data_IF_916878462593
#
_entry.id   IF_916878462593
#
_cell.length_a   1.000
_cell.length_b   1.000
_cell.length_c   1.000
_cell.angle_alpha   90.00
_cell.angle_beta   90.00
_cell.angle_gamma   90.00
#
_symmetry.space_group_name_H-M   'P 1'
#
loop_
_entity.id
_entity.type
_entity.pdbx_description
1 polymer ?
#
# COMPACT_ATOMS: atom_id res chain seq x y z
N UNK A 1 -10.31 -14.89 -57.56
CA UNK A 1 -9.40 -13.69 -57.96
C UNK A 1 -10.30 -12.55 -57.75
N UNK A 2 -9.91 -11.44 -56.18
CA UNK A 2 -8.71 -11.32 -55.85
C UNK A 2 -9.63 -11.25 -54.21
N UNK A 3 -8.80 -12.44 -53.38
CA UNK A 3 -8.02 -11.39 -52.39
C UNK A 3 -7.60 -10.06 -52.35
N UNK A 4 -7.94 -9.83 -51.16
CA UNK A 4 -7.01 -9.47 -49.75
C UNK A 4 -7.44 -8.27 -49.19
N UNK A 5 -7.00 -9.04 -47.50
CA UNK A 5 -6.67 -7.99 -46.34
C UNK A 5 -8.11 -7.66 -45.63
N UNK A 6 -8.76 -8.35 -45.05
CA UNK A 6 -9.41 -7.86 -43.86
C UNK A 6 -8.21 -7.28 -42.81
N UNK A 7 -8.13 -6.14 -42.27
CA UNK A 7 -7.57 -5.56 -41.73
C UNK A 7 -8.12 -5.56 -40.03
N UNK A 8 -7.42 -6.62 -39.09
CA UNK A 8 -8.17 -6.85 -38.52
C UNK A 8 -7.60 -6.02 -37.38
N UNK A 9 -8.96 -4.74 -37.15
CA UNK A 9 -8.74 -3.56 -36.31
C UNK A 9 -8.80 -4.21 -35.05
N UNK A 10 -7.52 -3.98 -34.09
CA UNK A 10 -7.34 -4.26 -32.72
C UNK A 10 -8.37 -3.95 -31.16
N UNK A 11 -9.62 -4.15 -31.75
CA UNK A 11 -10.98 -3.31 -30.74
C UNK A 11 -11.82 -4.13 -30.09
N UNK A 12 -11.54 -6.12 -30.65
CA UNK A 12 -12.21 -7.05 -30.16
C UNK A 12 -11.71 -7.02 -28.72
N UNK A 13 -10.90 -6.69 -27.71
CA UNK A 13 -10.76 -7.09 -26.27
C UNK A 13 -11.84 -6.54 -25.57
N UNK A 14 -13.08 -7.24 -25.64
CA UNK A 14 -14.01 -6.79 -25.16
C UNK A 14 -14.78 -5.53 -24.98
N UNK A 15 -16.26 -5.68 -25.46
CA UNK A 15 -17.38 -5.22 -25.18
C UNK A 15 -17.81 -3.85 -24.98
N UNK A 16 -16.84 -3.25 -25.10
CA UNK A 16 -16.94 -1.66 -24.75
C UNK A 16 -17.59 -0.74 -26.03
N UNK A 17 -18.01 -0.10 -25.49
CA UNK A 17 -18.51 1.40 -26.58
C UNK A 17 -17.26 2.30 -27.15
N UNK A 18 -17.27 2.80 -28.38
CA UNK A 18 -16.52 3.39 -28.98
C UNK A 18 -16.17 4.94 -28.15
N UNK A 19 -17.22 5.36 -27.42
CA UNK A 19 -17.52 6.75 -26.46
C UNK A 19 -16.48 6.33 -25.03
N UNK A 20 -16.87 4.60 -24.37
CA UNK A 20 -16.00 4.81 -23.37
C UNK A 20 -14.13 4.49 -23.58
N UNK A 21 -13.67 4.14 -24.53
CA UNK A 21 -12.56 3.59 -24.93
C UNK A 21 -12.23 5.06 -25.02
N UNK A 22 -12.91 6.51 -25.77
CA UNK A 22 -12.28 7.54 -25.87
C UNK A 22 -12.02 7.96 -24.64
N UNK A 23 -13.13 8.03 -23.76
CA UNK A 23 -12.96 8.46 -22.35
C UNK A 23 -11.78 8.36 -21.38
N UNK A 24 -11.50 6.90 -21.25
CA UNK A 24 -10.25 6.11 -20.88
C UNK A 24 -9.17 6.37 -21.55
N UNK A 25 -9.18 6.45 -22.68
CA UNK A 25 -7.55 7.36 -23.21
C UNK A 25 -7.41 9.29 -22.92
N UNK A 26 -8.59 9.84 -23.18
CA UNK A 26 -8.41 11.07 -22.64
C UNK A 26 -8.12 11.23 -21.01
N UNK A 27 -9.11 10.65 -19.85
CA UNK A 27 -8.67 10.48 -18.73
C UNK A 27 -7.11 10.27 -18.67
N UNK A 28 -6.64 8.85 -19.50
CA UNK A 28 -5.36 8.44 -19.15
C UNK A 28 -4.42 9.41 -19.24
N UNK A 29 -4.76 10.59 -20.62
CA UNK A 29 -3.94 11.12 -21.18
C UNK A 29 -3.31 12.60 -20.17
N UNK A 30 -5.04 13.29 -19.18
CA UNK A 30 -4.63 13.83 -18.16
C UNK A 30 -4.52 13.97 -17.24
N UNK A 31 -4.30 12.68 -16.72
CA UNK A 31 -4.00 11.68 -15.54
C UNK A 31 -2.21 11.88 -15.42
N UNK A 32 -1.91 11.35 -17.23
CA UNK A 32 -0.61 11.07 -17.59
C UNK A 32 0.42 12.36 -17.52
N UNK A 33 -0.50 13.47 -18.14
CA UNK A 33 0.21 14.68 -18.39
C UNK A 33 0.20 15.88 -16.30
N UNK A 34 -0.36 14.96 -15.92
CA UNK A 34 -0.59 16.40 -14.57
C UNK A 34 0.13 15.40 -13.71
N UNK A 35 0.10 14.17 -12.96
CA UNK A 35 1.06 13.31 -12.77
C UNK A 35 2.74 12.61 -12.72
N UNK A 36 2.88 12.62 -14.12
CA UNK A 36 4.18 12.46 -14.25
C UNK A 36 5.04 13.33 -14.88
N UNK A 37 5.14 14.31 -14.40
CA UNK A 37 5.61 15.69 -14.32
C UNK A 37 7.31 15.25 -14.12
N UNK A 38 7.53 14.81 -15.84
CA UNK A 38 9.31 14.68 -16.30
C UNK A 38 10.01 14.81 -14.91
N UNK A 39 10.95 13.73 -14.26
CA UNK A 39 11.80 13.42 -13.53
C UNK A 39 12.15 12.13 -12.78
N UNK A 40 11.04 11.31 -12.98
CA UNK A 40 11.45 9.51 -12.33
C UNK A 40 12.02 9.01 -13.66
N UNK A 41 12.55 8.05 -13.30
CA UNK A 41 13.18 7.13 -14.05
C UNK A 41 11.74 5.53 -14.12
N UNK A 42 10.95 5.59 -13.56
CA UNK A 42 9.77 4.82 -13.28
C UNK A 42 8.35 5.38 -13.90
N UNK A 43 8.73 6.13 -15.49
CA UNK A 43 7.24 6.10 -15.65
C UNK A 43 6.58 5.28 -16.01
N UNK A 44 5.01 5.17 -15.16
CA UNK A 44 4.05 4.26 -15.72
C UNK A 44 3.75 4.89 -17.15
N UNK A 45 3.21 3.68 -18.21
CA UNK A 45 3.14 3.68 -19.67
C UNK A 45 1.64 4.41 -19.38
N UNK A 46 1.43 4.95 -20.61
CA UNK A 46 0.11 5.24 -20.98
C UNK A 46 -0.70 4.20 -21.25
N UNK A 47 -0.11 2.75 -21.67
CA UNK A 47 -1.02 1.90 -21.80
C UNK A 47 -0.87 1.38 -20.53
N UNK A 48 -0.61 1.36 -19.71
CA UNK A 48 -0.41 0.91 -18.21
C UNK A 48 -2.19 1.57 -17.60
N UNK A 49 -1.73 3.33 -17.79
CA UNK A 49 -2.71 3.76 -17.24
C UNK A 49 -4.25 3.77 -17.82
N UNK A 50 -4.25 3.29 -19.58
CA UNK A 50 -5.52 3.07 -19.81
C UNK A 50 -6.11 1.25 -19.25
N UNK A 51 -5.31 0.64 -18.72
CA UNK A 51 -5.38 -0.93 -18.44
C UNK A 51 -6.00 -0.57 -17.15
N UNK A 52 -5.88 0.27 -16.07
CA UNK A 52 -6.62 0.18 -14.95
C UNK A 52 -7.84 1.55 -15.28
N UNK A 53 -7.47 2.24 -16.67
CA UNK A 53 -8.73 2.89 -16.78
C UNK A 53 -9.83 2.28 -16.97
N UNK A 54 -9.56 0.35 -18.00
CA UNK A 54 -10.60 -0.52 -18.14
C UNK A 54 -10.97 -0.99 -16.53
N UNK A 55 -10.58 -0.90 -15.94
CA UNK A 55 -10.58 -1.84 -14.54
C UNK A 55 -11.75 -0.94 -14.12
N UNK A 56 -11.11 0.39 -13.80
CA UNK A 56 -11.99 1.55 -13.47
C UNK A 56 -13.23 1.53 -14.00
N UNK A 57 -13.79 1.45 -15.27
CA UNK A 57 -14.84 1.20 -15.75
C UNK A 57 -15.51 -0.21 -15.88
N UNK A 58 -14.65 -0.94 -15.53
CA UNK A 58 -16.02 -2.18 -15.18
C UNK A 58 -16.72 -2.53 -13.57
N UNK A 59 -16.14 -1.53 -13.34
CA UNK A 59 -16.05 -1.26 -11.35
C UNK A 59 -17.49 0.18 -11.49
N UNK A 60 -17.29 1.24 -12.19
CA UNK A 60 -18.25 1.77 -12.33
C UNK A 60 -19.50 1.54 -13.07
N UNK A 61 -19.78 0.21 -14.07
CA UNK A 61 -21.01 -0.50 -14.66
C UNK A 61 -21.31 -1.24 -13.41
N UNK A 62 -20.90 -1.73 -12.44
CA UNK A 62 -21.63 -3.04 -11.33
C UNK A 62 -21.39 -1.83 -10.01
N UNK A 63 -21.58 -0.38 -10.37
CA UNK A 63 -22.24 0.60 -9.15
C UNK A 63 -22.56 1.51 -9.52
N UNK A 64 -23.25 1.84 -10.95
CA UNK A 64 -23.59 2.57 -11.29
C UNK A 64 -25.52 2.53 -11.21
N UNK A 65 -25.68 3.40 -10.70
CA UNK A 65 -27.48 3.52 -10.52
C UNK A 65 -28.06 4.98 -11.06
N UNK A 66 -28.74 4.23 -11.61
CA UNK A 66 -29.57 5.13 -13.09
C UNK A 66 -30.11 6.07 -12.29
N UNK A 67 -31.07 5.91 -11.13
CA UNK A 67 -31.85 6.78 -10.41
C UNK A 67 -31.27 7.75 -9.38
N UNK A 68 -30.15 7.74 -9.47
CA UNK A 68 -29.41 9.14 -8.86
C UNK A 68 -29.15 9.73 -9.76
N UNK A 69 -29.53 9.92 -11.16
CA UNK A 69 -29.83 10.85 -12.06
C UNK A 69 -28.34 11.83 -12.37
N UNK A 70 -27.12 11.01 -12.34
CA UNK A 70 -26.12 11.40 -13.11
C UNK A 70 -25.69 10.87 -14.49
N UNK A 71 -25.37 11.31 -15.29
CA UNK A 71 -25.08 10.45 -16.61
C UNK A 71 -23.86 9.81 -16.62
N UNK A 72 -24.10 7.95 -17.33
CA UNK A 72 -23.52 7.47 -17.67
C UNK A 72 -21.76 7.52 -17.57
N UNK A 73 -21.72 8.62 -18.51
CA UNK A 73 -20.30 8.90 -18.78
C UNK A 73 -19.39 9.81 -18.11
N UNK A 74 -20.36 10.55 -17.31
CA UNK A 74 -19.88 11.67 -16.03
C UNK A 74 -19.51 11.14 -14.51
N UNK A 75 -20.55 9.50 -14.53
CA UNK A 75 -19.96 8.84 -13.21
C UNK A 75 -18.59 8.08 -13.55
N UNK A 76 -18.98 7.63 -14.51
CA UNK A 76 -17.42 6.94 -15.37
C UNK A 76 -16.35 7.37 -15.05
N UNK A 77 -16.79 8.82 -15.92
CA UNK A 77 -15.24 9.74 -15.91
C UNK A 77 -14.79 9.33 -14.17
N UNK A 78 -15.17 9.71 -13.32
CA UNK A 78 -15.12 9.81 -11.98
C UNK A 78 -14.59 8.63 -11.42
N UNK A 79 -14.91 7.37 -12.11
CA UNK A 79 -14.65 6.41 -11.36
C UNK A 79 -12.87 6.02 -11.97
N UNK A 80 -13.09 6.01 -13.26
CA UNK A 80 -11.92 5.92 -14.34
C UNK A 80 -10.63 6.58 -13.56
N UNK A 81 -10.80 7.93 -13.47
CA UNK A 81 -9.82 8.90 -12.77
C UNK A 81 -9.32 8.31 -11.46
N UNK A 82 -10.19 7.82 -11.02
CA UNK A 82 -10.23 7.54 -9.18
C UNK A 82 -9.19 6.36 -9.42
N UNK A 83 -9.58 4.80 -10.28
CA UNK A 83 -8.38 3.98 -10.27
C UNK A 83 -7.41 4.04 -10.74
N UNK A 84 -7.08 5.33 -11.45
CA UNK A 84 -6.23 5.19 -12.29
C UNK A 84 -5.23 6.19 -11.18
N UNK A 85 -5.99 6.78 -10.32
CA UNK A 85 -4.99 7.58 -9.27
C UNK A 85 -4.68 6.68 -8.09
N UNK A 86 -5.28 5.98 -7.94
CA UNK A 86 -5.32 4.66 -6.52
C UNK A 86 -4.26 3.78 -6.88
N UNK A 87 -4.17 3.63 -8.11
CA UNK A 87 -3.01 2.67 -8.64
C UNK A 87 -1.78 3.37 -8.34
N UNK A 88 -1.76 4.53 -9.39
CA UNK A 88 -0.13 5.87 -8.94
C UNK A 88 -0.04 5.98 -7.25
N UNK A 89 -0.88 5.68 -6.63
CA UNK A 89 -0.79 5.80 -4.95
C UNK A 89 -0.07 4.42 -4.23
N UNK A 90 -0.47 3.69 -5.16
CA UNK A 90 0.28 2.03 -4.94
C UNK A 90 1.31 1.72 -5.43
N UNK A 91 2.09 2.20 -6.51
CA UNK A 91 3.50 2.80 -6.58
C UNK A 91 4.10 3.13 -5.53
N UNK A 92 5.18 2.87 -5.37
CA UNK A 92 5.69 3.07 -4.22
C UNK A 92 6.90 4.69 -4.02
N UNK A 93 6.36 5.38 -4.80
CA UNK A 93 5.87 7.11 -4.57
C UNK A 93 5.00 7.66 -5.22
N UNK A 94 4.26 8.13 -5.03
CA UNK A 94 3.33 9.30 -4.80
C UNK A 94 2.76 10.18 -4.26
N UNK A 95 3.74 11.14 -3.31
CA UNK A 95 3.03 12.48 -2.97
C UNK A 95 4.68 12.82 -2.76
N UNK A 96 5.49 13.55 -3.29
CA UNK A 96 6.26 14.60 -2.61
C UNK A 96 6.00 15.71 -2.73
N UNK A 97 5.86 16.76 -1.70
CA UNK A 97 5.33 18.46 -2.23
C UNK A 97 5.91 18.67 -3.53
N UNK A 98 5.35 19.63 -4.16
CA UNK A 98 6.61 20.20 -5.57
C UNK A 98 7.40 21.08 -5.34
N UNK A 99 7.22 21.25 -4.15
CA UNK A 99 8.48 22.09 -3.28
C UNK A 99 10.02 20.46 -3.25
N UNK A 100 9.73 19.80 -2.93
CA UNK A 100 10.24 18.52 -2.59
C UNK A 100 10.97 17.86 -4.00
N UNK A 101 10.03 17.88 -4.95
CA UNK A 101 9.96 17.67 -5.96
C UNK A 101 11.18 18.50 -7.31
N UNK A 102 11.13 20.20 -6.93
CA UNK A 102 11.70 20.61 -7.23
C UNK A 102 13.47 20.62 -6.87
N UNK A 103 13.34 20.47 -5.63
CA UNK A 103 14.73 19.96 -5.24
C UNK A 103 15.10 19.44 -5.42
N UNK A 104 14.85 17.74 -5.56
CA UNK A 104 15.31 16.92 -6.30
C UNK A 104 15.47 16.54 -7.69
N UNK A 105 14.94 17.69 -8.82
CA UNK A 105 15.50 17.96 -9.67
C UNK A 105 16.99 18.48 -9.86
N UNK A 106 16.69 20.01 -9.25
CA UNK A 106 18.01 20.71 -8.93
C UNK A 106 19.23 19.90 -8.30
N UNK A 107 18.83 19.00 -7.23
CA UNK A 107 19.67 18.08 -6.95
C UNK A 107 20.89 17.22 -8.22
N UNK A 108 19.62 16.34 -9.15
CA UNK A 108 20.10 15.81 -10.34
C UNK A 108 20.69 16.39 -11.45
N UNK A 109 20.30 17.66 -11.70
CA UNK A 109 20.84 18.37 -12.37
C UNK A 109 22.14 18.72 -12.21
N UNK A 110 22.64 19.20 -10.89
CA UNK A 110 23.98 19.50 -10.47
C UNK A 110 24.75 18.03 -10.63
N UNK A 111 24.32 17.07 -10.43
CA UNK A 111 25.04 15.98 -10.18
C UNK A 111 25.15 15.83 -11.94
N UNK A 112 24.48 15.50 -12.73
CA UNK A 112 24.90 15.73 -14.21
C UNK A 112 25.63 16.76 -14.56
N UNK A 113 25.76 17.74 -14.26
CA UNK A 113 26.70 18.91 -14.19
C UNK A 113 27.80 18.70 -13.69
N UNK A 114 27.94 18.24 -12.60
CA UNK A 114 29.55 17.80 -12.17
C UNK A 114 29.89 17.18 -12.85
N UNK A 115 29.13 15.65 -13.10
CA UNK A 115 29.42 14.46 -14.40
C UNK A 115 30.26 14.82 -15.64
N UNK A 116 29.62 15.77 -16.37
CA UNK A 116 29.80 16.36 -17.32
C UNK A 116 31.16 17.31 -17.20
N UNK A 117 31.29 17.59 -16.18
CA UNK A 117 32.68 18.45 -16.02
C UNK A 117 33.75 18.07 -15.64
N UNK A 118 33.87 16.63 -15.70
CA UNK A 118 34.59 15.61 -14.88
C UNK A 118 34.95 15.63 -13.41
N UNK A 119 34.39 16.21 -12.95
CA UNK A 119 34.22 16.46 -11.03
C UNK A 119 34.15 15.27 -10.78
N UNK A 120 34.59 15.76 -9.29
CA UNK A 120 34.06 14.22 -8.63
C UNK A 120 32.82 14.71 -7.73
N UNK A 121 31.66 13.76 -8.12
CA UNK A 121 30.24 13.90 -7.41
C UNK A 121 30.15 13.46 -5.80
N UNK A 122 31.21 14.76 -5.56
CA UNK A 122 30.55 14.04 -3.65
C UNK A 122 29.93 15.07 -3.18
N UNK A 123 28.84 15.21 -1.78
CA UNK A 123 28.02 15.89 -1.02
C UNK A 123 28.71 17.49 -0.92
N UNK A 124 29.70 17.33 -0.77
CA UNK A 124 30.61 18.78 -0.87
C UNK A 124 30.46 19.67 -2.01
N UNK A 125 30.75 19.05 -3.61
CA UNK A 125 30.49 19.63 -4.96
C UNK A 125 29.30 19.79 -4.79
N UNK A 126 28.27 19.10 -4.56
CA UNK A 126 26.95 18.92 -4.39
C UNK A 126 26.26 20.31 -3.57
N UNK A 127 26.46 19.97 -2.92
CA UNK A 127 26.28 21.36 -1.51
C UNK A 127 27.09 22.75 -2.18
N UNK A 128 27.90 22.85 -2.95
CA UNK A 128 28.77 24.13 -3.29
C UNK A 128 28.06 24.55 -4.42
N UNK A 129 27.84 23.39 -5.44
CA UNK A 129 27.35 23.94 -6.47
C UNK A 129 25.48 24.30 -6.11
N UNK A 130 24.94 24.03 -5.67
CA UNK A 130 23.18 24.64 -5.46
C UNK A 130 23.29 25.57 -4.09
N UNK A 131 24.13 25.64 -3.35
CA UNK A 131 24.20 26.96 -2.20
C UNK A 131 23.48 25.70 -1.20
N UNK A 132 23.39 24.80 -0.83
CA UNK A 132 22.94 24.19 0.07
C UNK A 132 23.55 23.62 0.73
N UNK A 133 23.25 23.13 2.43
CA UNK A 133 23.96 22.80 3.50
C UNK A 133 23.85 21.35 2.80
N UNK A 134 25.32 20.75 3.84
CA UNK A 134 25.59 19.11 3.32
C UNK A 134 24.42 18.10 3.94
N UNK A 135 23.85 18.70 5.11
CA UNK A 135 22.45 18.18 5.15
C UNK A 135 21.81 18.25 4.51
N UNK A 136 21.42 19.30 3.72
CA UNK A 136 20.14 19.37 2.91
C UNK A 136 20.27 18.59 2.23
N UNK A 137 21.42 18.54 1.26
CA UNK A 137 21.73 17.47 -0.21
C UNK A 137 21.46 16.33 0.55
N UNK A 138 22.23 15.85 1.78
CA UNK A 138 21.65 14.33 2.57
C UNK A 138 20.17 13.98 2.57
N UNK A 139 19.19 14.93 2.85
CA UNK A 139 17.79 14.80 2.93
C UNK A 139 17.23 14.69 1.98
N UNK A 140 17.35 15.38 0.78
CA UNK A 140 17.27 15.41 -0.18
C UNK A 140 17.37 14.38 -1.45
N UNK A 141 18.60 14.07 -1.12
CA UNK A 141 19.26 12.75 -1.85
C UNK A 141 18.08 11.17 -0.86
N UNK A 142 17.87 11.00 0.35
CA UNK A 142 17.56 9.96 0.90
C UNK A 142 16.15 9.84 -0.08
N UNK A 143 15.80 11.12 -0.31
CA UNK A 143 14.41 11.12 -0.63
C UNK A 143 14.00 10.45 -2.16
N UNK A 144 15.20 10.34 -2.80
CA UNK A 144 15.43 9.75 -4.18
C UNK A 144 15.40 8.35 -3.77
N UNK A 145 14.64 7.51 -4.47
CA UNK A 145 14.19 5.80 -4.44
C UNK A 145 15.44 5.09 -5.40
N UNK A 146 17.08 4.63 -4.73
CA UNK A 146 18.15 3.85 -5.40
C UNK A 146 17.52 3.00 -5.50
N UNK A 147 17.16 2.15 -6.50
CA UNK A 147 16.56 0.81 -6.47
C UNK A 147 18.11 0.23 -6.92
N UNK A 148 18.54 -0.57 -6.74
CA UNK A 148 19.93 -1.10 -6.89
C UNK A 148 19.64 -3.01 -7.02
N UNK A 149 19.75 -3.14 -8.57
CA UNK A 149 19.80 -3.95 -9.30
C UNK A 149 20.30 -5.68 -8.22
N UNK A 150 19.78 -6.24 -7.72
CA UNK A 150 20.70 -7.29 -6.79
C UNK A 150 21.47 -8.43 -7.80
N UNK A 151 20.62 -8.46 -8.93
CA UNK A 151 21.48 -8.85 -10.02
C UNK A 151 22.09 -8.10 -10.98
N UNK A 152 22.81 -7.11 -11.03
CA UNK A 152 24.16 -6.71 -11.65
C UNK A 152 25.15 -7.80 -11.49
N UNK A 153 25.24 -8.63 -12.43
CA UNK A 153 26.23 -9.77 -12.20
C UNK A 153 27.25 -9.72 -11.63
N UNK A 154 27.73 -9.82 -10.49
CA UNK A 154 29.03 -10.22 -9.91
C UNK A 154 29.75 -11.23 -10.70
N UNK A 155 29.81 -11.20 -11.78
CA UNK A 155 31.25 -11.64 -12.12
C UNK A 155 32.84 -11.08 -12.35
N UNK A 156 33.30 -11.33 -11.19
CA UNK A 156 34.85 -11.48 -10.91
C UNK A 156 35.02 -11.93 -9.57
N UNK A 157 35.79 -12.73 -9.50
CA UNK A 157 37.04 -13.27 -8.48
C UNK A 157 37.64 -12.34 -7.63
N UNK A 158 36.72 -12.14 -6.48
CA UNK A 158 37.69 -12.03 -5.18
C UNK A 158 37.09 -12.49 -3.65
N UNK A 159 37.48 -13.46 -3.08
CA UNK A 159 36.62 -13.94 -2.22
C UNK A 159 36.60 -13.10 -0.70
N UNK A 160 35.98 -12.22 -0.83
CA UNK A 160 36.37 -10.85 -0.33
C UNK A 160 35.11 -9.75 -0.36
N UNK A 161 34.16 -9.91 -0.50
CA UNK A 161 32.97 -8.33 -0.36
C UNK A 161 32.53 -8.91 1.18
N UNK A 162 32.31 -7.33 1.69
CA UNK A 162 31.70 -6.86 2.82
C UNK A 162 29.99 -6.70 2.17
N UNK A 163 29.25 -7.57 2.50
CA UNK A 163 27.64 -7.19 2.74
C UNK A 163 26.95 -8.13 1.24
N UNK A 164 26.32 -9.49 1.35
CA UNK A 164 25.39 -9.59 1.11
C UNK A 164 24.19 -9.34 1.39
N UNK A 165 23.82 -8.51 0.46
CA UNK A 165 22.44 -7.95 0.76
C UNK A 165 21.57 -8.83 1.73
N UNK A 166 21.82 -8.81 2.64
CA UNK A 166 20.46 -9.19 3.94
C UNK A 166 19.55 -9.02 3.45
N UNK A 167 18.69 -9.38 2.85
CA UNK A 167 17.09 -8.98 2.55
C UNK A 167 16.52 -9.35 3.59
N UNK A 168 16.65 -8.49 4.73
CA UNK A 168 15.50 -8.54 6.45
C UNK A 168 14.58 -9.03 5.43
N UNK A 169 13.35 -10.05 5.81
CA UNK A 169 12.00 -9.65 5.49
C UNK A 169 12.05 -8.65 7.38
N UNK A 170 10.74 -7.67 6.67
CA UNK A 170 9.99 -7.41 8.24
C UNK A 170 8.89 -8.46 8.90
N UNK A 171 8.43 -9.72 7.97
CA UNK A 171 8.10 -10.68 8.49
C UNK A 171 8.79 -11.43 9.78
N UNK A 172 8.09 -11.45 10.52
CA UNK A 172 8.11 -12.88 11.58
C UNK A 172 9.03 -14.06 11.91
N UNK A 173 10.10 -13.95 12.49
CA UNK A 173 10.78 -15.56 11.76
C UNK A 173 9.92 -16.45 11.97
N UNK A 174 10.19 -17.51 11.50
CA UNK A 174 9.48 -18.69 11.48
C UNK A 174 8.66 -19.19 13.26
N UNK A 175 9.68 -19.04 13.86
CA UNK A 175 9.52 -19.16 15.73
C UNK A 175 8.33 -18.56 16.09
N UNK A 176 8.60 -17.26 15.35
CA UNK A 176 7.13 -16.13 16.09
C UNK A 176 5.97 -16.44 15.16
N UNK A 177 6.04 -16.66 14.22
CA UNK A 177 4.84 -17.42 13.31
C UNK A 177 4.06 -18.53 14.25
N UNK A 178 5.64 -19.91 14.23
CA UNK A 178 4.73 -20.82 15.28
C UNK A 178 4.46 -20.48 16.19
N UNK A 179 4.64 -19.85 17.58
CA UNK A 179 4.67 -19.13 18.39
C UNK A 179 2.81 -18.30 18.19
N UNK A 180 2.69 -17.64 16.95
CA UNK A 180 1.03 -16.98 17.22
C UNK A 180 0.43 -18.11 16.89
N UNK A 181 0.85 -18.79 15.81
CA UNK A 181 -0.46 -20.23 15.31
C UNK A 181 -0.83 -20.90 16.48
N UNK A 182 0.35 -21.43 17.83
CA UNK A 182 -0.30 -21.86 19.09
C UNK A 182 -0.78 -21.02 20.26
N UNK A 183 -0.22 -19.50 20.24
CA UNK A 183 -1.39 -18.98 20.92
C UNK A 183 -2.53 -18.67 20.26
N UNK A 184 -2.99 -18.48 19.17
CA UNK A 184 -4.44 -18.37 18.49
C UNK A 184 -5.04 -19.73 18.94
N UNK A 185 -4.56 -20.77 18.58
CA UNK A 185 -4.97 -22.12 18.83
C UNK A 185 -5.76 -21.98 20.25
N UNK A 186 -4.86 -21.38 21.09
CA UNK A 186 -5.45 -21.33 22.96
C UNK A 186 -6.31 -20.34 23.15
N UNK A 187 -6.30 -19.61 22.95
CA UNK A 187 -7.30 -18.51 23.25
C UNK A 187 -8.07 -18.54 21.97
N UNK A 188 -8.16 -19.47 21.09
CA UNK A 188 -9.64 -19.28 20.66
C UNK A 188 -10.46 -20.97 21.61
N UNK A 189 -9.43 -21.71 22.05
CA UNK A 189 -9.58 -22.70 23.15
C UNK A 189 -10.48 -21.84 24.69
N UNK A 190 -9.65 -21.00 24.71
CA UNK A 190 -10.69 -20.30 25.93
C UNK A 190 -11.73 -19.17 25.89
N UNK A 191 -11.70 -18.76 24.19
CA UNK A 191 -12.98 -18.42 24.13
C UNK A 191 -14.45 -19.09 23.80
N UNK A 192 -14.04 -20.64 23.89
CA UNK A 192 -15.00 -21.56 23.44
C UNK A 192 -15.37 -21.90 25.21
N UNK A 193 -14.62 -21.61 26.56
CA UNK A 193 -14.95 -22.11 27.38
C UNK A 193 -15.69 -21.24 27.92
N UNK A 194 -15.84 -19.49 27.37
CA UNK A 194 -16.64 -18.59 27.99
C UNK A 194 -18.18 -18.82 27.02
N UNK A 195 -19.34 -18.56 28.10
CA UNK A 195 -20.65 -18.52 27.35
C UNK A 195 -20.70 -17.47 26.26
N UNK A 196 -21.92 -18.15 25.04
CA UNK A 196 -21.63 -17.83 24.02
C UNK A 196 -22.29 -16.26 23.98
N UNK A 197 -22.48 -15.66 25.44
CA UNK A 197 -23.17 -14.54 24.84
C UNK A 197 -21.73 -13.38 25.58
N UNK A 198 -21.30 -14.25 26.35
CA UNK A 198 -20.08 -13.35 26.78
C UNK A 198 -18.72 -13.13 25.80
N UNK A 199 -18.45 -14.24 25.14
CA UNK A 199 -17.73 -14.57 23.56
C UNK A 199 -17.76 -13.40 22.68
N UNK A 200 -19.70 -13.32 22.63
CA UNK A 200 -19.54 -12.16 21.57
C UNK A 200 -19.34 -10.46 22.33
N UNK A 201 -19.59 -10.39 23.39
CA UNK A 201 -19.08 -9.23 23.90
C UNK A 201 -17.72 -8.85 23.91
N UNK A 202 -16.60 -9.91 23.60
CA UNK A 202 -15.34 -9.74 23.85
C UNK A 202 -14.98 -9.70 22.52
N UNK A 203 -15.40 -10.71 21.71
CA UNK A 203 -15.12 -10.49 19.74
C UNK A 203 -15.87 -9.14 19.45
N UNK A 204 -16.81 -8.97 19.94
CA UNK A 204 -17.54 -7.24 19.30
C UNK A 204 -17.04 -6.09 19.52
N UNK A 205 -15.72 -6.14 20.86
CA UNK A 205 -15.47 -4.96 21.47
C UNK A 205 -13.50 -5.21 21.06
N UNK A 206 -13.59 -6.59 21.20
CA UNK A 206 -11.74 -6.41 20.68
C UNK A 206 -11.56 -6.30 19.23
N UNK A 207 -12.50 -6.95 18.23
CA UNK A 207 -12.19 -7.40 16.71
C UNK A 207 -13.17 -6.31 15.94
N UNK A 208 -14.42 -5.94 16.61
CA UNK A 208 -15.07 -5.16 15.76
C UNK A 208 -15.23 -3.38 16.24
N UNK A 209 -14.46 -3.27 17.27
CA UNK A 209 -14.39 -1.68 18.02
C UNK A 209 -15.91 -1.43 18.43
N UNK A 210 -16.99 -2.27 18.56
CA UNK A 210 -18.36 -1.38 18.57
C UNK A 210 -18.22 -0.91 20.40
N UNK A 211 -19.26 0.18 20.37
CA UNK A 211 -19.21 0.62 21.51
C UNK A 211 -20.24 -0.34 22.45
N UNK A 212 -20.06 0.26 23.71
CA UNK A 212 -20.97 -0.44 24.72
C UNK A 212 -22.67 -0.46 24.47
N UNK A 213 -22.83 1.13 24.43
CA UNK A 213 -23.80 1.08 23.99
C UNK A 213 -25.00 0.71 23.20
N UNK A 214 -23.94 0.15 21.80
CA UNK A 214 -24.45 -0.57 20.73
C UNK A 214 -25.00 -2.28 21.08
N UNK A 215 -23.57 -3.04 21.44
CA UNK A 215 -23.81 -3.64 22.45
C UNK A 215 -24.99 -4.59 23.56
N UNK A 216 -25.42 -3.25 23.96
CA UNK A 216 -26.63 -3.20 25.35
C UNK A 216 -27.85 -3.29 24.12
N UNK A 217 -27.98 -2.28 23.40
CA UNK A 217 -28.82 -2.61 22.66
C UNK A 217 -29.30 -4.17 21.90
N UNK A 218 -28.14 -4.37 21.07
CA UNK A 218 -28.35 -5.75 21.13
C UNK A 218 -28.53 -6.93 21.58
N UNK A 219 -28.04 -6.81 22.82
CA UNK A 219 -27.89 -8.26 23.63
C UNK A 219 -29.15 -7.81 24.66
N UNK A 220 -30.08 -7.10 24.75
CA UNK A 220 -30.49 -6.39 25.89
C UNK A 220 -30.25 -6.36 26.69
N UNK A 221 -29.26 -5.99 27.17
CA UNK A 221 -28.23 -5.44 28.59
C UNK A 221 -28.46 -4.05 28.43
N UNK A 222 -27.83 -3.82 30.13
CA UNK A 222 -27.52 -2.14 30.57
C UNK A 222 -26.23 -2.32 30.15
N UNK A 223 -25.28 -1.25 29.44
CA UNK A 223 -23.81 -0.91 29.45
C UNK A 223 -22.91 -1.68 30.52
N UNK A 224 -23.61 -1.08 32.16
CA UNK A 224 -23.03 -1.37 33.12
C UNK A 224 -22.83 -2.67 33.42
N UNK A 225 -24.08 -3.28 32.74
CA UNK A 225 -24.03 -4.91 32.74
C UNK A 225 -23.16 -5.34 31.87
N UNK A 226 -22.36 -5.22 30.97
CA UNK A 226 -21.75 -5.41 29.23
C UNK A 226 -20.25 -5.33 30.30
N UNK A 227 -20.63 -3.81 30.48
CA UNK A 227 -18.64 -3.51 31.12
C UNK A 227 -18.36 -4.68 32.37
N UNK A 228 -19.31 -4.93 33.37
CA UNK A 228 -18.95 -5.99 34.48
C UNK A 228 -18.69 -7.80 34.08
N UNK A 229 -19.10 -7.69 32.77
CA UNK A 229 -19.09 -9.35 32.14
C UNK A 229 -18.17 -9.29 31.25
N UNK A 230 -17.61 -8.18 30.45
CA UNK A 230 -16.18 -8.23 29.72
C UNK A 230 -15.57 -8.37 30.54
N UNK A 231 -15.56 -7.50 32.23
CA UNK A 231 -14.57 -7.42 32.57
C UNK A 231 -14.31 -9.12 33.61
N UNK A 232 -15.39 -9.55 33.70
CA UNK A 232 -15.10 -11.05 34.34
C UNK A 232 -14.96 -12.22 33.32
N UNK A 233 -15.07 -11.56 31.95
CA UNK A 233 -14.69 -12.38 30.80
C UNK A 233 -13.15 -12.14 30.25
N UNK A 234 -12.71 -11.07 30.52
CA UNK A 234 -11.16 -10.82 30.66
C UNK A 234 -10.41 -11.47 31.83
N UNK A 235 -10.90 -11.77 33.07
CA UNK A 235 -10.34 -12.45 33.94
C UNK A 235 -10.30 -13.81 33.93
N UNK A 236 -11.63 -14.35 33.45
CA UNK A 236 -11.62 -15.56 33.13
C UNK A 236 -10.69 -16.41 31.77
N UNK A 237 -10.47 -15.49 30.76
CA UNK A 237 -9.23 -15.94 29.92
C UNK A 237 -8.01 -15.73 30.49
N UNK A 238 -7.64 -14.46 30.96
CA UNK A 238 -6.51 -14.73 31.88
C UNK A 238 -6.05 -15.68 32.55
N UNK A 239 -7.01 -16.39 33.28
CA UNK A 239 -7.06 -17.75 34.26
C UNK A 239 -6.63 -18.72 33.01
N UNK A 240 -7.20 -18.54 32.14
CA UNK A 240 -7.48 -19.77 31.42
C UNK A 240 -6.22 -20.12 30.38
N UNK A 241 -5.64 -18.78 30.17
CA UNK A 241 -4.23 -19.05 29.42
C UNK A 241 -3.31 -19.14 30.35
N UNK A 242 -2.99 -18.56 32.02
CA UNK A 242 -2.61 -18.61 32.21
C UNK A 242 -2.27 -20.45 32.94
N UNK A 243 -3.38 -21.01 33.67
CA UNK A 243 -3.50 -22.46 33.11
C UNK A 243 -2.79 -23.54 32.49
N UNK A 244 -2.86 -23.02 31.06
CA UNK A 244 -2.11 -23.41 30.07
C UNK A 244 -0.72 -23.38 30.22
N UNK A 245 -0.58 -22.96 30.67
CA UNK A 245 1.35 -22.62 30.54
C UNK A 245 2.07 -21.13 29.85
N UNK A 246 1.40 -20.26 29.70
CA UNK A 246 1.69 -18.78 29.03
C UNK A 246 1.77 -18.06 30.07
N UNK A 247 2.44 -17.20 30.48
CA UNK A 247 2.42 -15.96 31.42
C UNK A 247 1.97 -15.20 30.91
N UNK A 248 1.25 -14.39 31.58
CA UNK A 248 0.28 -12.95 30.85
C UNK A 248 1.63 -12.20 30.71
N UNK A 249 2.61 -11.83 31.53
CA UNK A 249 3.63 -10.68 30.79
C UNK A 249 4.27 -11.02 29.61
N UNK A 250 4.46 -12.52 28.85
CA UNK A 250 5.07 -12.97 27.97
C UNK A 250 4.50 -12.57 26.55
N UNK A 251 2.93 -12.32 27.14
CA UNK A 251 2.16 -12.11 25.98
C UNK A 251 2.18 -10.33 25.49
N UNK A 252 2.97 -9.62 26.27
CA UNK A 252 2.83 -8.34 26.28
C UNK A 252 4.16 -7.90 25.21
N UNK A 253 5.24 -9.08 25.23
CA UNK A 253 6.48 -9.23 24.37
C UNK A 253 5.97 -9.50 22.67
N UNK A 254 5.14 -10.79 22.66
CA UNK A 254 4.64 -10.26 21.66
C UNK A 254 4.12 -9.45 20.84
N UNK A 255 3.20 -9.07 21.60
CA UNK A 255 1.92 -7.55 20.77
C UNK A 255 3.14 -6.15 21.21
N UNK A 256 3.99 -5.93 21.68
CA UNK A 256 5.06 -5.12 21.36
C UNK A 256 5.88 -4.76 20.38
N UNK A 257 6.15 -6.20 19.61
CA UNK A 257 6.80 -5.97 18.46
C UNK A 257 6.07 -5.91 16.97
N UNK A 258 4.88 -6.16 16.89
CA UNK A 258 4.20 -5.45 15.63
C UNK A 258 3.57 -4.09 15.50
#
# INVERSE_FOLDING_TARGET
MYTKDAVVTRDEIGGFSPQESNLIQRVAREVFFKYNLQGFEHTISREDLSHYGVVGLLEARASYDESSGTPWLAFAALRVRGEMIDHLRKLPMVRLPQAVQSRVKQLKEARRTLQNQQVAVDHAALADALGWSLDEVREVEALVPSRVAVDDGVDQGDDDLPGGVVVTSDDPGPETHALRSELAVLVNRCLHALSAQNRLIVVGRLLEGLKLKDLAVTLGYTAENIRVRQKKSQEQLKSCIEKNGWPVDALDDIIKES
#
